data_IF_781398636787
#
_entry.id   IF_781398636787
#
_cell.length_a   1.000
_cell.length_b   1.000
_cell.length_c   1.000
_cell.angle_alpha   90.00
_cell.angle_beta   90.00
_cell.angle_gamma   90.00
#
_symmetry.space_group_name_H-M   'P 1'
#
loop_
_entity.id
_entity.type
_entity.pdbx_description
1 polymer ?
#
# COMPACT_ATOMS: atom_id res chain seq x y z
N UNK A 1 -9.43 -8.51 3.72
CA UNK A 1 -8.27 -7.90 3.03
C UNK A 1 -8.61 -6.39 3.38
N UNK A 2 -9.62 -5.32 3.70
CA UNK A 2 -9.29 -4.20 4.01
C UNK A 2 -8.63 -3.93 5.63
N UNK A 3 -8.34 -5.44 6.61
CA UNK A 3 -8.23 -4.98 7.74
C UNK A 3 -6.61 -5.85 7.24
N UNK A 4 -6.45 -6.40 7.00
CA UNK A 4 -4.52 -7.14 6.60
C UNK A 4 -4.01 -5.85 5.78
N UNK A 5 -4.63 -5.10 5.27
CA UNK A 5 -3.56 -3.45 5.35
C UNK A 5 -4.03 -2.79 5.49
N UNK A 6 -4.73 -2.44 6.39
CA UNK A 6 -5.03 -1.56 7.66
C UNK A 6 -3.71 -1.89 8.74
N UNK A 7 -3.73 -3.37 9.65
CA UNK A 7 -2.91 -3.80 10.31
C UNK A 7 -1.27 -3.99 9.74
N UNK A 8 -1.20 -4.18 8.85
CA UNK A 8 0.27 -4.13 7.79
C UNK A 8 1.02 -2.32 8.18
N UNK A 9 -0.40 -1.35 7.59
CA UNK A 9 0.30 -0.03 7.82
C UNK A 9 0.40 0.29 8.93
N UNK A 10 -0.34 -0.10 10.32
CA UNK A 10 -0.13 -0.03 11.39
C UNK A 10 0.68 -0.55 11.86
N UNK A 11 2.01 -1.72 11.53
CA UNK A 11 2.72 -2.35 12.44
C UNK A 11 4.07 -1.41 11.77
N UNK A 12 3.85 -0.87 10.25
CA UNK A 12 4.85 0.03 9.54
C UNK A 12 4.76 1.12 10.19
N UNK A 13 3.63 1.62 10.60
CA UNK A 13 3.94 2.77 11.37
C UNK A 13 4.55 3.01 12.99
N UNK A 14 4.57 1.83 13.70
CA UNK A 14 4.88 1.28 14.34
C UNK A 14 6.62 1.20 14.81
N UNK A 15 7.02 0.33 13.61
CA UNK A 15 8.27 0.19 12.99
C UNK A 15 8.81 1.60 13.03
N UNK A 16 8.63 2.75 12.37
CA UNK A 16 8.76 3.86 11.91
C UNK A 16 9.07 4.61 13.35
N UNK A 17 8.04 4.57 14.64
CA UNK A 17 8.27 5.11 15.55
C UNK A 17 9.47 4.60 16.43
N UNK A 18 9.54 3.15 16.28
CA UNK A 18 10.69 2.37 17.77
C UNK A 18 12.09 2.68 16.64
N UNK A 19 12.39 2.59 15.28
CA UNK A 19 13.78 3.09 14.74
C UNK A 19 14.00 4.70 13.95
N UNK A 20 12.60 5.37 14.31
CA UNK A 20 13.10 6.77 13.45
C UNK A 20 13.39 6.77 12.02
N UNK A 21 14.33 7.87 12.39
CA UNK A 21 15.44 7.90 10.28
C UNK A 21 15.97 6.74 10.30
N UNK A 22 16.21 6.07 11.06
CA UNK A 22 17.07 5.26 10.80
C UNK A 22 16.49 3.77 9.89
N UNK A 23 15.55 3.94 9.90
CA UNK A 23 14.52 2.59 8.67
C UNK A 23 13.91 3.27 7.85
N UNK A 24 14.73 3.01 6.66
CA UNK A 24 13.85 3.66 5.40
C UNK A 24 13.87 2.09 4.50
N UNK A 25 11.91 2.03 5.11
CA UNK A 25 11.19 0.88 4.38
C UNK A 25 10.66 1.50 3.79
N UNK A 26 11.35 0.72 2.63
CA UNK A 26 10.41 0.55 1.16
C UNK A 26 9.47 -0.79 0.75
N UNK A 27 8.35 -0.33 0.78
CA UNK A 27 7.57 -1.27 0.65
C UNK A 27 6.71 -1.59 -0.77
N UNK A 28 7.04 -2.70 -1.56
CA UNK A 28 6.15 -2.73 -2.81
C UNK A 28 4.77 -3.73 -2.81
N UNK A 29 3.59 -3.15 -2.86
CA UNK A 29 2.66 -3.45 -2.78
C UNK A 29 2.14 -4.21 -4.20
N UNK A 30 2.29 -5.15 -4.44
CA UNK A 30 1.60 -5.72 -5.83
C UNK A 30 0.34 -6.78 -5.87
N UNK A 31 -0.23 -6.03 -6.67
CA UNK A 31 -1.65 -6.56 -7.00
C UNK A 31 -2.36 -6.42 -8.55
N UNK A 32 -1.57 -7.05 -9.47
CA UNK A 32 -1.57 -7.29 -10.87
C UNK A 32 -1.74 -6.33 -11.50
N UNK A 33 -2.54 -6.18 -13.27
CA UNK A 33 -2.16 -5.53 -13.97
C UNK A 33 -3.83 -4.99 -14.05
N UNK A 34 -4.71 -6.45 -13.62
CA UNK A 34 -6.04 -6.21 -14.32
C UNK A 34 -6.76 -5.51 -13.69
N UNK A 35 -7.80 -4.57 -14.96
CA UNK A 35 -8.14 -3.46 -15.00
C UNK A 35 -9.43 -3.75 -14.81
N UNK A 36 -10.22 -5.30 -14.98
CA UNK A 36 -11.47 -5.53 -14.72
C UNK A 36 -11.69 -6.62 -13.44
N UNK A 37 -13.10 -6.39 -12.62
CA UNK A 37 -13.33 -7.30 -11.55
C UNK A 37 -14.14 -8.06 -12.18
N UNK A 38 -13.44 -9.15 -12.26
CA UNK A 38 -13.84 -10.82 -12.17
C UNK A 38 -14.90 -11.09 -10.72
N UNK A 39 -15.90 -11.08 -11.33
CA UNK A 39 -17.20 -11.97 -10.26
C UNK A 39 -17.54 -10.83 -9.36
N UNK A 40 -17.76 -9.57 -9.69
CA UNK A 40 -18.02 -8.39 -8.93
C UNK A 40 -17.11 -8.50 -7.37
N UNK A 41 -16.18 -8.77 -7.67
CA UNK A 41 -14.64 -8.18 -6.91
C UNK A 41 -14.10 -7.57 -6.71
N UNK A 42 -13.90 -6.35 -6.31
CA UNK A 42 -13.27 -5.09 -6.55
C UNK A 42 -11.86 -5.41 -6.87
N UNK A 43 -11.37 -4.75 -7.83
CA UNK A 43 -10.05 -4.74 -8.42
C UNK A 43 -8.65 -4.35 -7.32
N UNK A 44 -7.87 -5.71 -6.77
CA UNK A 44 -7.39 -5.42 -5.92
C UNK A 44 -6.45 -4.34 -5.57
N UNK A 45 -6.13 -3.60 -6.49
CA UNK A 45 -5.54 -2.22 -7.07
C UNK A 45 -6.65 -1.36 -6.47
N UNK A 46 -7.91 -0.72 -6.58
CA UNK A 46 -8.53 0.34 -5.80
C UNK A 46 -8.65 -0.22 -4.30
N UNK A 47 -8.80 -1.16 -3.92
CA UNK A 47 -8.84 -1.21 -2.55
C UNK A 47 -7.45 -1.25 -2.19
N UNK A 48 -6.40 -1.18 -2.45
CA UNK A 48 -5.08 -0.44 -1.90
C UNK A 48 -5.36 0.65 -2.28
N UNK A 49 -5.42 1.04 -3.25
CA UNK A 49 -5.33 2.80 -3.40
C UNK A 49 -6.35 3.45 -2.09
N UNK A 50 -7.83 2.81 -2.11
CA UNK A 50 -8.49 3.24 -0.99
C UNK A 50 -8.20 3.35 0.02
N UNK A 51 -7.49 2.59 0.69
CA UNK A 51 -6.87 2.59 2.42
C UNK A 51 -6.14 3.32 2.41
N UNK A 52 -4.38 3.36 1.47
CA UNK A 52 -3.82 4.02 1.64
C UNK A 52 -4.33 5.24 1.18
N UNK A 53 -4.98 5.95 0.93
CA UNK A 53 -6.00 7.39 0.56
C UNK A 53 -6.38 7.55 1.89
N UNK A 54 -6.73 6.75 2.61
CA UNK A 54 -7.46 6.50 3.74
C UNK A 54 -6.74 7.17 4.69
N UNK A 55 -5.70 5.99 4.79
CA UNK A 55 -4.83 5.71 5.70
C UNK A 55 -3.27 7.02 5.62
N UNK A 56 -3.31 8.00 4.63
CA UNK A 56 -2.38 9.31 4.67
C UNK A 56 -1.63 9.28 5.68
N UNK A 57 -2.39 9.80 6.90
CA UNK A 57 -1.61 10.78 7.92
C UNK A 57 -0.60 9.63 8.99
N UNK A 58 -0.56 8.50 8.58
CA UNK A 58 0.62 7.53 9.25
C UNK A 58 1.85 8.13 8.87
N UNK A 59 2.10 9.47 7.58
CA UNK A 59 3.41 9.75 7.63
C UNK A 59 4.12 8.80 6.45
N UNK A 60 3.39 8.29 5.50
CA UNK A 60 4.39 7.90 4.17
C UNK A 60 3.58 8.05 3.28
N UNK A 61 4.58 8.09 2.88
CA UNK A 61 4.55 8.33 0.70
C UNK A 61 4.35 7.19 0.17
N UNK A 62 3.15 7.28 -0.71
CA UNK A 62 3.23 5.73 -1.66
C UNK A 62 2.76 6.87 -3.30
N UNK A 63 3.76 5.80 -4.48
CA UNK A 63 3.68 5.90 -5.71
C UNK A 63 3.22 4.63 -6.57
N UNK A 64 2.34 4.60 -7.87
CA UNK A 64 2.41 3.53 -8.54
C UNK A 64 3.92 3.09 -8.98
N UNK A 65 3.33 2.14 -9.10
CA UNK A 65 4.89 1.61 -9.87
C UNK A 65 5.20 1.44 -11.68
N UNK A 66 5.64 2.40 -12.33
CA UNK A 66 5.11 2.23 -13.89
C UNK A 66 5.79 1.40 -14.25
N UNK A 67 6.73 0.53 -13.33
CA UNK A 67 7.84 -0.38 -14.33
C UNK A 67 6.83 -1.89 -14.40
N UNK A 68 5.67 -1.46 -13.37
CA UNK A 68 4.70 -2.70 -13.46
C UNK A 68 3.80 -2.47 -14.30
N UNK A 69 3.21 -1.67 -15.05
CA UNK A 69 2.72 -1.05 -15.60
C UNK A 69 1.11 -0.26 -14.90
N UNK A 70 1.59 0.00 -13.40
CA UNK A 70 0.52 0.06 -12.83
C UNK A 70 0.24 -0.91 -11.68
N UNK A 71 0.71 -2.15 -11.73
CA UNK A 71 -0.06 -3.25 -11.03
C UNK A 71 0.34 -3.29 -10.10
N UNK A 72 1.23 -2.57 -9.23
CA UNK A 72 1.92 -2.31 -7.90
C UNK A 72 2.44 -0.99 -7.33
N UNK A 73 2.51 -0.97 -5.92
CA UNK A 73 2.58 0.34 -5.44
C UNK A 73 3.47 0.34 -4.48
N UNK A 74 4.41 1.21 -4.74
CA UNK A 74 5.67 1.26 -3.73
C UNK A 74 4.92 2.17 -2.60
N UNK A 75 5.51 1.75 -1.03
CA UNK A 75 4.87 2.67 -0.19
C UNK A 75 6.50 3.00 0.66
N UNK A 76 6.73 4.18 1.12
CA UNK A 76 7.94 4.68 1.88
C UNK A 76 7.43 5.18 2.79
N UNK A 77 8.11 5.14 4.30
CA UNK A 77 7.62 5.47 5.51
C UNK A 77 8.82 6.40 5.59
#
# INVERSE_FOLDING_TARGET
MKDYLRNLLKILYILKIVFRDSLSINMEVVFGRGLHSENKIPVLKYVVLRQAKKYRDFGYKYRLNKKTANGSMIITF
#
